data_IF_938447663437
#
_entry.id   IF_938447663437
#
_cell.length_a   1.000
_cell.length_b   1.000
_cell.length_c   1.000
_cell.angle_alpha   90.00
_cell.angle_beta   90.00
_cell.angle_gamma   90.00
#
_symmetry.space_group_name_H-M   'P 1'
#
loop_
_entity.id
_entity.type
_entity.pdbx_description
1 polymer ?
#
# COMPACT_ATOMS: atom_id res chain seq x y z
N UNK A 1 18.19 -54.89 -52.95
CA UNK A 1 17.73 -53.74 -53.13
C UNK A 1 17.22 -53.59 -51.97
N UNK A 2 18.23 -52.56 -51.65
CA UNK A 2 17.99 -52.52 -49.92
C UNK A 2 17.89 -51.05 -49.49
N UNK A 3 16.61 -50.61 -49.15
CA UNK A 3 16.30 -49.16 -48.85
C UNK A 3 17.26 -48.57 -47.58
N UNK A 4 17.19 -47.49 -47.80
CA UNK A 4 18.54 -46.59 -46.84
C UNK A 4 17.28 -46.62 -45.58
N UNK A 5 18.01 -46.56 -44.52
CA UNK A 5 17.18 -46.68 -42.79
C UNK A 5 16.84 -45.20 -42.93
N UNK A 6 15.79 -44.48 -42.41
CA UNK A 6 15.60 -42.98 -42.20
C UNK A 6 15.73 -42.55 -41.01
N UNK A 7 16.79 -42.29 -40.69
CA UNK A 7 17.11 -42.21 -38.92
C UNK A 7 16.11 -40.89 -38.77
N UNK A 8 15.33 -41.48 -37.65
CA UNK A 8 14.54 -40.43 -36.64
C UNK A 8 15.54 -39.51 -36.49
N UNK A 9 15.38 -38.44 -36.70
CA UNK A 9 16.25 -36.85 -36.17
C UNK A 9 15.27 -36.45 -35.15
N UNK A 10 15.26 -36.63 -34.06
CA UNK A 10 14.21 -36.35 -33.22
C UNK A 10 14.97 -34.20 -32.88
N UNK A 11 13.98 -33.50 -32.97
CA UNK A 11 14.51 -32.11 -31.99
C UNK A 11 14.52 -31.98 -31.26
N UNK A 12 15.34 -31.88 -30.66
CA UNK A 12 16.14 -31.58 -28.92
C UNK A 12 15.80 -30.67 -28.28
N UNK A 13 15.26 -30.81 -27.46
CA UNK A 13 15.12 -29.48 -26.58
C UNK A 13 15.24 -28.25 -26.70
N UNK A 14 14.13 -27.09 -26.87
CA UNK A 14 13.82 -26.36 -26.04
C UNK A 14 15.05 -24.82 -26.15
N UNK A 15 15.55 -24.75 -27.52
CA UNK A 15 16.19 -24.00 -27.80
C UNK A 15 15.96 -22.21 -28.03
N UNK A 16 15.38 -20.93 -26.48
CA UNK A 16 14.58 -20.09 -26.40
C UNK A 16 15.23 -18.88 -27.13
N UNK A 17 14.74 -18.58 -28.31
CA UNK A 17 15.27 -18.05 -29.33
C UNK A 17 16.13 -16.78 -29.02
N UNK A 18 17.09 -16.49 -29.43
CA UNK A 18 18.35 -15.28 -28.35
C UNK A 18 17.20 -14.05 -28.89
N UNK A 19 16.94 -13.66 -27.81
CA UNK A 19 16.57 -12.21 -27.92
C UNK A 19 17.27 -11.09 -28.06
N UNK A 20 16.98 -10.90 -29.54
CA UNK A 20 18.03 -9.45 -29.89
C UNK A 20 17.07 -8.23 -30.15
N UNK A 21 16.24 -8.21 -29.63
CA UNK A 21 14.96 -6.87 -29.22
C UNK A 21 15.49 -6.72 -27.48
N UNK A 22 15.79 -5.24 -27.62
CA UNK A 22 16.56 -5.01 -26.05
C UNK A 22 14.72 -5.09 -25.25
N UNK A 23 14.56 -6.26 -24.36
CA UNK A 23 12.71 -6.12 -23.53
C UNK A 23 12.83 -5.07 -22.31
N UNK A 24 11.96 -5.20 -21.96
CA UNK A 24 11.44 -4.18 -20.84
C UNK A 24 12.04 -4.41 -19.22
N UNK A 25 12.87 -5.63 -19.54
CA UNK A 25 13.58 -5.99 -18.07
C UNK A 25 15.04 -5.72 -17.77
N UNK A 26 15.53 -6.33 -19.22
CA UNK A 26 17.38 -5.40 -19.74
C UNK A 26 17.05 -4.04 -19.67
N UNK A 27 16.12 -2.93 -20.02
CA UNK A 27 16.06 -1.48 -19.58
C UNK A 27 16.00 -1.06 -18.16
N UNK A 28 15.21 -1.51 -17.54
CA UNK A 28 14.89 -2.08 -16.12
C UNK A 28 16.20 -2.14 -15.35
N UNK A 29 16.85 -3.31 -16.13
CA UNK A 29 18.36 -3.57 -15.27
C UNK A 29 19.44 -2.47 -15.44
N UNK A 30 19.54 -2.17 -17.11
CA UNK A 30 20.58 -1.35 -17.29
C UNK A 30 20.57 0.31 -16.41
N UNK A 31 19.22 1.10 -16.44
CA UNK A 31 18.97 1.74 -15.42
C UNK A 31 19.31 1.60 -13.88
N UNK A 32 18.95 0.43 -13.18
CA UNK A 32 19.15 0.26 -12.05
C UNK A 32 20.86 0.15 -11.69
N UNK A 33 21.93 -0.64 -12.70
CA UNK A 33 22.89 -0.87 -13.29
C UNK A 33 23.96 0.76 -13.08
N UNK A 34 23.06 1.86 -14.25
CA UNK A 34 23.52 3.08 -14.00
C UNK A 34 23.54 3.57 -13.29
N UNK A 35 22.59 3.31 -11.88
CA UNK A 35 22.34 4.09 -10.50
C UNK A 35 23.16 3.44 -9.29
N UNK A 36 23.84 2.53 -10.02
CA UNK A 36 24.81 1.49 -8.86
C UNK A 36 23.95 1.06 -7.56
N UNK A 37 22.57 0.61 -7.73
CA UNK A 37 21.67 0.07 -7.10
C UNK A 37 21.93 -1.27 -6.65
N UNK A 38 21.60 -2.34 -5.98
CA UNK A 38 21.75 -3.99 -5.99
C UNK A 38 20.84 -4.36 -6.26
N UNK A 39 20.50 -5.45 -6.72
CA UNK A 39 18.96 -6.04 -6.75
C UNK A 39 18.59 -6.43 -5.58
N UNK A 40 19.09 -6.69 -4.37
CA UNK A 40 18.97 -6.25 -2.88
C UNK A 40 17.89 -5.25 -2.40
N UNK A 41 18.55 -4.13 -3.13
CA UNK A 41 18.12 -2.73 -2.81
C UNK A 41 16.48 -2.18 -3.07
N UNK A 42 16.66 -2.62 -4.56
CA UNK A 42 15.12 -2.06 -5.17
C UNK A 42 14.27 -3.62 -4.83
N UNK A 43 14.75 -4.50 -4.32
CA UNK A 43 13.98 -5.58 -3.81
C UNK A 43 13.22 -5.34 -2.70
N UNK A 44 14.20 -4.61 -1.47
CA UNK A 44 13.58 -3.80 -0.28
C UNK A 44 12.69 -2.70 -0.62
N UNK A 45 13.29 -1.41 -1.61
CA UNK A 45 12.37 -0.64 -1.90
C UNK A 45 10.96 -1.01 -2.69
N UNK A 46 10.92 -1.59 -3.99
CA UNK A 46 9.66 -1.89 -3.83
C UNK A 46 8.71 -3.25 -3.13
N UNK A 47 9.07 -3.65 -2.55
CA UNK A 47 8.66 -4.59 -1.45
C UNK A 47 8.47 -5.87 -2.00
N UNK A 48 9.34 -6.51 -2.89
CA UNK A 48 9.29 -7.61 -3.86
C UNK A 48 10.66 -8.55 -3.32
N UNK A 49 10.17 -9.90 -3.56
CA UNK A 49 11.28 -11.00 -3.31
C UNK A 49 12.73 -10.71 -4.61
N UNK A 50 13.99 -11.03 -4.30
CA UNK A 50 14.86 -10.72 -5.06
C UNK A 50 14.62 -11.59 -6.45
N UNK A 51 14.42 -12.18 -6.28
CA UNK A 51 13.16 -13.43 -7.48
C UNK A 51 12.40 -13.12 -8.10
N UNK A 52 11.92 -12.03 -7.80
CA UNK A 52 11.04 -11.18 -8.45
C UNK A 52 11.67 -10.18 -9.12
N UNK A 53 12.51 -9.47 -8.65
CA UNK A 53 13.13 -8.63 -9.60
C UNK A 53 14.21 -9.14 -10.60
N UNK A 54 14.57 -9.97 -10.10
CA UNK A 54 15.31 -11.24 -11.35
C UNK A 54 14.15 -11.30 -12.54
N UNK A 55 12.83 -12.17 -12.29
CA UNK A 55 12.57 -12.55 -12.84
C UNK A 55 11.47 -11.11 -13.90
N UNK A 56 11.88 -10.08 -13.40
CA UNK A 56 11.54 -8.85 -13.98
C UNK A 56 12.52 -7.99 -15.17
N UNK A 57 13.98 -8.26 -14.58
CA UNK A 57 14.79 -8.10 -15.15
C UNK A 57 15.17 -9.14 -16.43
N UNK A 58 14.45 -10.18 -16.55
CA UNK A 58 15.03 -11.20 -17.53
C UNK A 58 13.74 -11.07 -18.63
N UNK A 59 12.61 -10.57 -18.23
CA UNK A 59 11.81 -10.02 -19.16
C UNK A 59 11.03 -12.06 -19.36
N UNK A 60 10.98 -11.98 -17.71
CA UNK A 60 10.14 -13.33 -17.48
C UNK A 60 8.98 -13.40 -16.46
N UNK A 61 7.60 -13.33 -16.99
CA UNK A 61 6.65 -12.97 -16.45
C UNK A 61 6.03 -14.27 -16.12
N UNK A 62 6.14 -15.31 -16.72
CA UNK A 62 5.25 -16.25 -15.99
C UNK A 62 5.66 -16.85 -14.52
N UNK A 63 6.52 -16.28 -14.18
CA UNK A 63 7.30 -16.33 -12.66
C UNK A 63 6.81 -15.46 -12.02
N UNK A 64 6.16 -14.38 -11.93
CA UNK A 64 5.89 -13.13 -11.63
C UNK A 64 4.11 -13.56 -10.71
N UNK A 65 3.66 -14.52 -10.13
CA UNK A 65 2.17 -14.38 -9.72
C UNK A 65 1.61 -15.00 -10.87
N UNK A 66 1.92 -15.79 -12.04
CA UNK A 66 1.04 -16.10 -13.52
C UNK A 66 0.99 -15.07 -14.20
N UNK A 67 1.87 -13.68 -14.34
CA UNK A 67 2.15 -12.57 -15.02
C UNK A 67 1.31 -11.70 -15.02
N UNK A 68 -0.24 -11.86 -14.24
CA UNK A 68 -1.20 -11.25 -14.09
C UNK A 68 -1.08 -9.64 -13.13
N UNK A 69 0.54 -9.42 -12.41
CA UNK A 69 0.45 -8.36 -12.19
C UNK A 69 1.91 -7.72 -12.66
N UNK A 70 2.36 -8.47 -13.79
CA UNK A 70 3.43 -7.56 -14.85
C UNK A 70 3.47 -5.73 -14.69
N UNK A 71 2.19 -5.79 -15.33
CA UNK A 71 2.23 -4.39 -15.29
C UNK A 71 2.48 -3.13 -14.42
N UNK A 72 2.22 -3.95 -13.50
CA UNK A 72 1.78 -3.34 -11.90
C UNK A 72 3.37 -3.26 -11.31
N UNK A 73 4.06 -3.93 -11.35
CA UNK A 73 5.34 -4.11 -10.97
C UNK A 73 6.17 -3.34 -11.85
N UNK A 74 6.11 -3.46 -13.24
CA UNK A 74 7.21 -2.61 -14.26
C UNK A 74 6.45 -1.19 -13.82
N UNK A 75 5.70 -0.65 -13.76
CA UNK A 75 5.25 0.69 -13.17
C UNK A 75 6.03 1.35 -12.13
N UNK A 76 5.71 0.32 -11.16
CA UNK A 76 6.42 0.64 -9.62
C UNK A 76 8.44 0.56 -9.76
N UNK A 77 8.71 -0.03 -11.11
CA UNK A 77 10.30 -0.39 -10.65
C UNK A 77 10.47 0.93 -11.82
N UNK A 78 10.00 1.36 -12.62
CA UNK A 78 9.98 2.36 -13.30
C UNK A 78 9.87 3.41 -12.91
N UNK A 79 8.77 4.10 -11.68
CA UNK A 79 8.98 4.97 -10.95
C UNK A 79 9.98 4.65 -10.01
N UNK A 80 9.89 3.78 -9.52
CA UNK A 80 11.59 3.80 -8.37
C UNK A 80 12.48 4.67 -9.26
N UNK A 81 13.30 4.03 -10.26
CA UNK A 81 14.10 4.47 -11.15
C UNK A 81 14.02 5.56 -11.81
N UNK A 82 12.98 6.64 -11.73
CA UNK A 82 12.39 7.83 -11.99
C UNK A 82 12.21 7.82 -13.61
N UNK A 83 12.36 6.50 -14.12
CA UNK A 83 11.97 6.17 -15.72
C UNK A 83 10.45 6.55 -16.03
N UNK A 84 9.93 6.90 -16.96
CA UNK A 84 8.86 7.05 -17.85
C UNK A 84 8.16 5.76 -18.01
N UNK A 85 7.33 5.62 -17.51
CA UNK A 85 6.38 4.52 -17.12
C UNK A 85 5.95 4.07 -18.06
N UNK A 86 5.07 5.09 -19.45
CA UNK A 86 4.16 4.85 -20.48
C UNK A 86 5.22 3.94 -21.36
N UNK A 87 6.46 3.97 -22.28
CA UNK A 87 6.70 3.40 -23.18
C UNK A 87 7.12 1.80 -22.66
N UNK A 88 7.77 1.53 -21.70
CA UNK A 88 7.85 0.46 -20.82
C UNK A 88 6.67 -0.12 -21.00
N UNK A 89 5.30 0.08 -20.34
CA UNK A 89 3.91 -0.38 -20.61
C UNK A 89 3.53 -0.54 -22.00
N UNK A 90 4.07 0.44 -22.84
CA UNK A 90 3.24 -0.18 -24.08
C UNK A 90 3.91 -1.13 -24.86
N UNK A 91 5.41 -1.53 -24.68
CA UNK A 91 6.34 -2.45 -25.14
C UNK A 91 5.83 -3.70 -24.39
N UNK A 92 5.47 -3.99 -23.06
CA UNK A 92 5.29 -4.81 -22.09
C UNK A 92 3.72 -5.23 -22.50
N UNK A 93 2.92 -4.23 -22.98
CA UNK A 93 1.46 -5.27 -23.85
C UNK A 93 1.30 -5.87 -25.50
N UNK A 94 2.98 -5.78 -25.87
CA UNK A 94 3.00 -6.26 -27.02
C UNK A 94 3.47 -7.37 -26.71
N UNK A 95 4.65 -7.87 -25.28
CA UNK A 95 5.14 -9.29 -25.18
C UNK A 95 3.73 -10.06 -24.61
N UNK A 96 3.23 -9.26 -23.50
CA UNK A 96 2.45 -10.33 -23.27
C UNK A 96 0.67 -10.62 -23.65
N UNK A 97 0.56 -11.63 -23.33
CA UNK A 97 -0.86 -12.31 -24.48
C UNK A 97 -1.96 -11.43 -23.72
N UNK A 98 -2.65 -10.84 -24.55
CA UNK A 98 -4.10 -9.65 -24.02
C UNK A 98 -4.96 -10.20 -23.00
N UNK A 99 -4.48 -9.66 -21.84
CA UNK A 99 -4.82 -9.98 -20.39
C UNK A 99 -6.56 -9.96 -20.36
N UNK A 100 -7.50 -10.75 -20.62
CA UNK A 100 -8.59 -10.65 -20.76
C UNK A 100 -9.30 -10.67 -19.11
N UNK A 101 -10.18 -9.65 -19.07
CA UNK A 101 -10.76 -8.48 -17.99
C UNK A 101 -11.38 -10.30 -17.22
N UNK A 102 -10.86 -10.70 -16.17
CA UNK A 102 -11.14 -11.75 -15.30
C UNK A 102 -11.94 -10.94 -14.46
N UNK A 103 -13.59 -10.65 -14.76
CA UNK A 103 -14.83 -10.29 -14.25
C UNK A 103 -14.92 -11.19 -13.25
N UNK A 104 -14.41 -11.41 -12.11
CA UNK A 104 -14.91 -12.39 -10.99
C UNK A 104 -16.32 -11.61 -10.56
N UNK A 105 -17.10 -12.79 -11.58
CA UNK A 105 -18.91 -12.35 -11.77
C UNK A 105 -19.05 -13.37 -10.21
N UNK A 106 -18.79 -12.68 -9.40
CA UNK A 106 -19.34 -12.88 -7.52
C UNK A 106 -21.53 -13.11 -8.04
N UNK A 107 -22.24 -14.50 -8.16
CA UNK A 107 -23.05 -14.11 -8.70
C UNK A 107 -24.05 -14.06 -6.98
N UNK A 108 -23.94 -12.43 -6.97
CA UNK A 108 -24.34 -12.35 -5.37
C UNK A 108 -25.64 -12.04 -5.68
N UNK A 109 -26.28 -13.26 -5.67
CA UNK A 109 -28.05 -13.18 -5.58
C UNK A 109 -29.02 -12.67 -4.02
N UNK A 110 -29.51 -11.85 -4.58
CA UNK A 110 -30.89 -11.56 -3.10
C UNK A 110 -30.62 -10.00 -2.57
N UNK A 111 -29.14 -9.42 -2.76
CA UNK A 111 -28.46 -8.32 -1.53
C UNK A 111 -28.83 -6.93 -2.95
N UNK A 112 -29.54 -6.19 -2.26
CA UNK A 112 -30.01 -4.88 -2.85
C UNK A 112 -28.79 -3.32 -3.25
N UNK A 113 -27.80 -3.85 -3.60
CA UNK A 113 -26.76 -2.85 -3.71
C UNK A 113 -27.37 -1.75 -4.73
N UNK A 114 -27.37 -0.45 -3.94
CA UNK A 114 -27.81 0.28 -4.13
C UNK A 114 -27.27 1.35 -5.61
N UNK A 115 -27.87 1.48 -6.66
CA UNK A 115 -27.03 1.09 -7.88
C UNK A 115 -26.70 2.45 -8.35
N UNK A 116 -25.57 2.94 -8.58
CA UNK A 116 -25.09 3.96 -9.03
C UNK A 116 -25.42 5.23 -8.57
N UNK A 117 -25.14 5.92 -7.51
CA UNK A 117 -24.66 7.14 -7.62
C UNK A 117 -24.15 8.27 -8.60
N UNK A 118 -25.08 8.79 -9.11
CA UNK A 118 -25.14 8.94 -10.02
C UNK A 118 -24.60 10.75 -9.89
N UNK A 119 -23.33 11.07 -10.16
CA UNK A 119 -22.80 11.77 -9.32
C UNK A 119 -22.67 13.40 -10.04
N UNK A 120 -23.62 13.71 -11.26
CA UNK A 120 -23.71 14.85 -12.01
C UNK A 120 -25.13 15.46 -11.27
N UNK A 121 -25.93 14.42 -10.27
CA UNK A 121 -26.72 15.52 -10.10
C UNK A 121 -26.38 17.08 -8.63
N UNK A 122 -25.28 16.36 -8.19
CA UNK A 122 -24.80 17.18 -6.87
C UNK A 122 -24.70 18.54 -7.54
N UNK A 123 -23.59 18.24 -8.47
CA UNK A 123 -23.29 19.45 -9.27
C UNK A 123 -24.01 20.58 -10.40
N UNK A 124 -24.86 19.77 -10.55
CA UNK A 124 -26.28 20.56 -11.06
C UNK A 124 -27.13 21.36 -9.70
N UNK A 125 -27.12 20.88 -8.85
CA UNK A 125 -28.01 21.59 -7.52
C UNK A 125 -26.89 22.59 -7.24
N UNK A 126 -25.46 22.07 -6.90
CA UNK A 126 -24.54 23.19 -6.45
C UNK A 126 -24.78 24.49 -7.63
N UNK A 127 -24.70 24.15 -9.16
CA UNK A 127 -24.95 25.21 -9.80
C UNK A 127 -26.21 26.07 -10.02
N UNK A 128 -27.32 25.31 -9.87
CA UNK A 128 -28.30 25.64 -9.58
C UNK A 128 -28.19 27.08 -8.14
N UNK A 129 -28.17 26.61 -7.37
CA UNK A 129 -27.73 27.41 -6.15
C UNK A 129 -27.17 28.75 -6.29
N UNK A 130 -26.01 28.37 -7.44
CA UNK A 130 -25.09 29.65 -7.48
C UNK A 130 -26.29 30.64 -8.70
N UNK A 131 -26.64 29.89 -9.44
CA UNK A 131 -27.07 30.91 -10.55
C UNK A 131 -28.42 31.36 -9.76
N UNK A 132 -29.28 31.26 -9.07
CA UNK A 132 -30.38 31.45 -8.07
C UNK A 132 -29.57 32.35 -7.32
N UNK A 133 -28.34 32.15 -6.15
CA UNK A 133 -27.42 33.39 -5.84
C UNK A 133 -27.12 34.30 -6.25
N UNK A 134 -26.77 34.28 -7.82
CA UNK A 134 -26.66 35.44 -8.47
C UNK A 134 -28.11 35.86 -8.74
N UNK A 135 -29.19 35.07 -9.35
CA UNK A 135 -30.48 36.08 -9.88
C UNK A 135 -30.65 37.17 -8.21
N UNK A 136 -30.83 36.83 -7.14
CA UNK A 136 -31.04 37.48 -6.27
C UNK A 136 -29.95 38.31 -5.53
N UNK A 137 -29.21 38.05 -6.17
CA UNK A 137 -27.95 39.48 -5.82
C UNK A 137 -28.14 40.82 -7.13
N UNK A 138 -28.01 40.16 -8.38
CA UNK A 138 -28.97 41.36 -9.69
C UNK A 138 -29.84 41.92 -8.78
N UNK A 139 -30.86 41.29 -8.18
CA UNK A 139 -32.24 41.14 -7.98
C UNK A 139 -32.07 42.71 -6.77
N UNK A 140 -31.01 42.70 -5.76
CA UNK A 140 -30.78 43.13 -4.66
C UNK A 140 -30.48 44.46 -5.60
N UNK A 141 -29.47 44.29 -6.30
CA UNK A 141 -28.61 45.60 -7.62
C UNK A 141 -29.70 46.24 -7.93
N UNK A 142 -30.43 45.90 -8.91
CA UNK A 142 -31.79 46.51 -9.14
C UNK A 142 -32.61 47.29 -8.10
N UNK A 143 -33.09 46.71 -7.32
CA UNK A 143 -34.09 47.17 -5.92
C UNK A 143 -33.02 48.39 -5.39
N UNK A 144 -31.73 48.54 -5.22
CA UNK A 144 -31.05 49.61 -4.64
C UNK A 144 -31.00 50.11 -5.87
N UNK A 145 -30.88 50.46 -6.29
CA UNK A 145 -31.18 51.53 -7.64
C UNK A 145 -32.10 52.50 -7.79
N UNK A 146 -33.07 51.74 -7.37
CA UNK A 146 -34.45 52.56 -7.22
C UNK A 146 -34.49 53.50 -6.07
N UNK A 147 -33.53 53.10 -4.73
CA UNK A 147 -33.65 53.83 -3.71
C UNK A 147 -32.47 54.31 -3.69
N UNK A 148 -31.65 54.30 -4.60
CA UNK A 148 -30.45 55.55 -4.88
C UNK A 148 -31.38 56.68 -5.87
N UNK A 149 -32.18 56.24 -7.15
CA UNK A 149 -32.93 57.50 -7.39
C UNK A 149 -33.54 58.21 -6.93
N UNK A 150 -34.46 57.28 -5.91
CA UNK A 150 -35.19 58.24 -4.49
C UNK A 150 -34.62 59.11 -3.87
N UNK A 151 -33.42 59.10 -3.81
CA UNK A 151 -32.83 60.48 -2.68
C UNK A 151 -31.71 61.35 -3.50
N UNK A 152 -32.07 61.73 -4.85
CA UNK A 152 -31.45 63.12 -5.82
C UNK A 152 -32.76 63.90 -6.05
N UNK A 153 -33.90 63.34 -5.14
CA UNK A 153 -35.04 64.25 -5.60
C UNK A 153 -35.87 65.24 -4.09
N UNK A 154 -34.73 65.45 -3.03
CA UNK A 154 -34.87 66.37 -2.16
C UNK A 154 -33.66 67.33 -1.28
N UNK A 155 -33.61 67.98 -1.72
CA UNK A 155 -32.88 69.46 -1.06
C UNK A 155 -33.80 69.55 0.05
N UNK A 156 -33.25 70.89 0.67
CA UNK A 156 -33.89 70.65 2.38
C UNK A 156 -34.41 72.23 2.25
N UNK A 157 -36.07 72.53 2.60
CA UNK A 157 -36.82 73.27 2.56
C UNK A 157 -37.12 73.83 4.10
N UNK A 158 -36.69 75.00 4.14
CA UNK A 158 -36.58 75.62 5.72
C UNK A 158 -37.57 76.62 6.07
N UNK A 159 -38.50 75.82 7.24
CA UNK A 159 -39.15 76.61 8.20
C UNK A 159 -39.37 75.92 9.31
N UNK A 160 -39.04 76.26 10.75
CA UNK A 160 -38.88 77.63 11.43
C UNK A 160 -40.04 77.83 12.54
N UNK A 161 -39.86 77.21 13.24
CA UNK A 161 -40.88 77.70 14.98
C UNK A 161 -39.59 77.66 15.97
N UNK A 162 -38.30 78.60 16.78
CA UNK A 162 -39.25 79.38 17.58
C UNK A 162 -38.87 78.77 19.06
N UNK A 163 -37.61 78.97 19.79
CA UNK A 163 -36.94 78.46 21.03
C UNK A 163 -36.14 78.70 22.06
N UNK A 164 -35.41 79.98 21.99
CA UNK A 164 -34.91 80.46 22.96
C UNK A 164 -33.49 80.15 23.28
N UNK A 165 -32.07 80.70 22.83
CA UNK A 165 -31.09 80.43 23.96
C UNK A 165 -29.62 80.57 22.39
N UNK A 166 -29.40 81.41 22.17
CA UNK A 166 -28.33 82.66 22.88
C UNK A 166 -26.97 81.76 22.56
N UNK A 167 -26.22 81.99 21.89
CA UNK A 167 -25.18 82.41 21.69
C UNK A 167 -23.84 82.35 21.64
N UNK A 168 -22.76 82.23 20.95
CA UNK A 168 -21.87 83.62 20.26
C UNK A 168 -21.18 82.82 18.86
N UNK A 169 -20.52 84.16 18.05
CA UNK A 169 -20.08 84.04 17.00
C UNK A 169 -18.69 83.21 16.81
N UNK A 170 -18.00 82.80 15.71
CA UNK A 170 -17.69 83.95 14.75
C UNK A 170 -17.28 82.79 12.97
N UNK A 171 -17.58 83.93 12.08
CA UNK A 171 -17.31 84.09 10.49
C UNK A 171 -15.74 83.70 10.44
N UNK A 172 -15.11 83.94 9.49
CA UNK A 172 -15.23 83.29 8.31
C UNK A 172 -14.20 83.05 7.29
N UNK A 173 -14.07 82.42 6.14
CA UNK A 173 -12.77 82.52 5.61
C UNK A 173 -11.61 81.59 5.28
N UNK A 174 -10.75 80.81 4.51
CA UNK A 174 -10.81 81.04 2.56
C UNK A 174 -9.82 80.49 2.07
N UNK A 175 -9.97 80.12 0.56
CA UNK A 175 -8.77 80.00 -0.37
C UNK A 175 -7.80 78.82 -0.31
N UNK A 176 -7.34 78.43 -2.03
CA UNK A 176 -6.34 78.30 -2.44
C UNK A 176 -5.30 77.09 -2.28
N UNK A 177 -5.54 76.00 -3.47
CA UNK A 177 -4.69 75.63 -4.03
C UNK A 177 -2.96 75.86 -4.32
N UNK A 178 -2.21 75.06 -5.13
CA UNK A 178 -2.29 74.27 -6.45
C UNK A 178 -1.47 72.44 -5.54
N UNK A 179 -0.88 71.30 -6.64
CA UNK A 179 0.05 71.94 -8.38
C UNK A 179 0.59 70.38 -8.78
N UNK A 180 0.76 70.36 -9.74
CA UNK A 180 2.22 69.48 -10.40
C UNK A 180 1.40 67.92 -10.79
N UNK A 181 1.95 67.48 -12.20
CA UNK A 181 1.96 66.22 -13.21
C UNK A 181 3.35 66.48 -14.03
N UNK A 182 3.55 64.96 -14.52
CA UNK A 182 2.54 64.05 -15.36
C UNK A 182 3.79 62.83 -15.65
N UNK A 183 3.42 61.30 -15.60
CA UNK A 183 3.87 60.90 -16.42
C UNK A 183 4.61 59.27 -16.46
N UNK A 184 4.83 57.90 -16.49
CA UNK A 184 4.59 57.79 -18.35
C UNK A 184 4.59 56.50 -18.32
N UNK A 185 4.12 55.86 -19.02
CA UNK A 185 4.13 54.09 -19.81
C UNK A 185 5.34 53.66 -20.29
N UNK A 186 5.62 51.93 -19.90
CA UNK A 186 5.89 50.95 -20.64
C UNK A 186 6.76 50.76 -20.75
N UNK A 187 7.43 49.00 -20.80
CA UNK A 187 8.17 48.32 -21.51
C UNK A 187 8.22 46.99 -20.74
N UNK A 188 8.44 46.09 -22.19
CA UNK A 188 8.60 45.05 -21.69
C UNK A 188 10.66 44.55 -21.80
N UNK A 189 11.51 42.98 -20.89
CA UNK A 189 11.94 42.27 -21.73
C UNK A 189 12.44 41.57 -20.00
N UNK A 190 13.32 40.59 -21.19
CA UNK A 190 13.66 39.20 -20.08
C UNK A 190 15.28 39.73 -19.95
N UNK A 191 16.13 38.94 -19.51
CA UNK A 191 17.16 38.00 -20.16
C UNK A 191 17.93 36.91 -19.45
N UNK A 192 18.31 36.46 -20.42
CA UNK A 192 19.29 34.93 -19.53
C UNK A 192 21.00 35.27 -19.83
N UNK A 193 21.58 34.04 -19.30
CA UNK A 193 23.09 33.92 -19.81
C UNK A 193 24.07 34.52 -19.30
N UNK A 194 24.69 33.53 -18.65
CA UNK A 194 26.16 33.54 -18.33
C UNK A 194 27.50 34.39 -17.73
N UNK A 195 28.10 33.59 -17.43
CA UNK A 195 29.64 33.75 -16.88
C UNK A 195 30.00 34.88 -16.04
N UNK A 196 31.32 35.21 -15.12
CA UNK A 196 32.45 34.12 -15.23
C UNK A 196 33.25 33.58 -13.80
N UNK A 197 33.89 32.89 -13.65
CA UNK A 197 35.12 33.13 -12.84
C UNK A 197 35.34 33.30 -11.32
N UNK A 198 36.02 32.77 -10.57
CA UNK A 198 36.50 33.35 -9.12
C UNK A 198 37.19 32.13 -8.17
N UNK A 199 38.07 31.50 -8.74
CA UNK A 199 39.52 30.21 -8.32
C UNK A 199 40.28 31.08 -6.87
N UNK A 200 39.57 30.14 -5.71
CA UNK A 200 41.75 29.86 -5.17
C UNK A 200 41.91 28.62 -4.67
N UNK A 201 42.35 27.94 -4.99
CA UNK A 201 43.23 27.08 -4.91
C UNK A 201 43.67 26.95 -3.18
N UNK A 202 43.70 25.95 -2.92
CA UNK A 202 44.34 25.00 -1.64
C UNK A 202 44.85 23.91 -1.93
N UNK A 203 46.14 23.44 -1.79
CA UNK A 203 47.04 21.55 -2.85
C UNK A 203 47.61 21.55 -1.61
N UNK A 204 47.14 20.53 -1.62
CA UNK A 204 48.46 19.03 -1.57
C UNK A 204 49.10 18.36 -0.22
N UNK A 205 49.04 17.73 -0.20
CA UNK A 205 49.86 16.64 0.44
C UNK A 205 49.50 15.03 0.13
N UNK A 206 50.37 14.75 -0.37
CA UNK A 206 50.07 13.39 0.00
C UNK A 206 50.68 12.61 0.91
N UNK A 207 50.18 11.50 1.41
CA UNK A 207 50.59 10.25 1.85
C UNK A 207 50.08 9.07 1.66
N UNK A 208 50.92 7.86 0.95
CA UNK A 208 49.96 6.60 0.92
C UNK A 208 50.91 5.37 1.99
N UNK A 209 50.22 4.58 3.14
CA UNK A 209 50.75 3.44 2.64
C UNK A 209 49.56 2.82 3.20
N UNK A 210 49.28 1.07 2.33
CA UNK A 210 49.35 0.06 2.42
C UNK A 210 50.18 -0.29 3.42
N UNK A 211 49.14 -1.68 4.15
CA UNK A 211 49.94 -3.26 3.86
C UNK A 211 49.09 -4.31 4.43
N UNK A 212 49.08 -4.88 3.29
CA UNK A 212 48.72 -6.82 4.13
C UNK A 212 47.79 -7.41 3.92
N UNK A 213 47.14 -8.34 3.36
CA UNK A 213 46.15 -9.19 3.62
C UNK A 213 46.92 -10.06 5.06
N UNK A 214 45.62 -10.23 5.82
CA UNK A 214 45.64 -11.65 6.54
C UNK A 214 43.94 -12.65 6.49
N UNK A 215 44.48 -13.51 5.99
CA UNK A 215 43.14 -14.43 5.46
C UNK A 215 42.76 -15.05 7.28
N UNK A 216 41.60 -15.15 8.12
CA UNK A 216 41.46 -15.76 8.86
C UNK A 216 40.58 -17.37 8.74
N UNK A 217 41.27 -18.11 8.63
CA UNK A 217 40.76 -19.76 8.17
C UNK A 217 39.63 -20.16 9.30
N UNK A 218 38.95 -20.79 9.33
CA UNK A 218 37.67 -21.41 10.38
C UNK A 218 38.54 -23.03 10.87
N UNK A 219 38.64 -23.13 12.14
CA UNK A 219 38.75 -24.63 12.68
C UNK A 219 37.90 -25.35 11.93
N UNK A 220 39.09 -26.47 11.62
CA UNK A 220 38.29 -27.37 11.24
C UNK A 220 38.02 -28.90 12.23
N UNK A 221 37.03 -29.48 11.94
CA UNK A 221 36.40 -30.97 12.77
C UNK A 221 37.69 -31.68 13.40
N UNK A 222 37.77 -31.88 14.35
CA UNK A 222 38.20 -33.39 15.21
C UNK A 222 37.20 -34.51 15.61
N UNK A 223 37.05 -36.06 14.81
CA UNK A 223 36.29 -36.96 15.20
C UNK A 223 36.76 -37.90 17.07
N UNK A 224 36.01 -38.56 17.12
CA UNK A 224 36.12 -39.08 18.21
C UNK A 224 37.21 -40.57 17.71
N UNK A 225 37.66 -40.83 19.08
CA UNK A 225 37.26 -42.33 19.52
C UNK A 225 36.52 -42.69 20.66
N UNK A 226 36.21 -44.39 20.93
CA UNK A 226 35.72 -44.15 21.43
C UNK A 226 36.41 -45.85 22.60
N UNK A 227 35.49 -46.24 23.67
CA UNK A 227 35.66 -46.67 24.74
C UNK A 227 36.18 -46.50 26.48
N UNK A 228 36.32 -47.12 27.22
CA UNK A 228 35.70 -48.02 27.43
C UNK A 228 34.99 -48.38 29.15
N UNK A 229 34.22 -49.12 29.31
CA UNK A 229 33.46 -49.33 30.40
C UNK A 229 34.10 -50.45 31.68
N UNK A 230 34.10 -49.83 33.21
CA UNK A 230 34.13 -50.87 33.93
C UNK A 230 32.57 -51.02 35.12
N UNK A 231 32.36 -51.90 35.22
CA UNK A 231 31.56 -52.26 36.18
C UNK A 231 31.58 -52.64 37.46
N UNK A 232 31.27 -52.79 39.01
CA UNK A 232 29.78 -53.27 38.92
C UNK A 232 29.11 -52.55 40.42
N UNK A 233 28.14 -53.11 40.50
CA UNK A 233 27.36 -53.87 41.88
C UNK A 233 26.63 -52.87 42.60
N UNK A 234 25.10 -53.05 42.74
CA UNK A 234 24.23 -52.77 43.69
C UNK A 234 23.83 -52.60 44.92
N UNK A 235 23.18 -51.80 45.85
CA UNK A 235 22.38 -51.68 46.88
C UNK A 235 21.34 -51.90 46.23
N UNK A 236 19.75 -52.74 46.76
CA UNK A 236 18.76 -53.07 46.64
C UNK A 236 17.96 -52.67 48.31
N UNK A 237 17.02 -51.85 47.91
CA UNK A 237 16.28 -51.08 49.06
C UNK A 237 14.70 -51.09 48.19
N UNK A 238 13.71 -52.42 48.28
CA UNK A 238 12.43 -52.64 48.38
C UNK A 238 11.49 -51.91 49.44
N UNK A 239 10.80 -50.79 49.42
CA UNK A 239 10.34 -49.82 50.56
C UNK A 239 8.35 -49.52 49.87
N UNK A 240 7.60 -50.49 49.73
CA UNK A 240 6.07 -50.49 49.29
C UNK A 240 5.19 -49.88 50.05
N UNK A 241 4.81 -48.68 49.62
CA UNK A 241 3.98 -48.16 50.52
C UNK A 241 2.52 -47.87 49.40
N UNK A 242 1.63 -48.30 48.96
CA UNK A 242 0.70 -48.11 48.49
C UNK A 242 -0.37 -47.23 48.68
N UNK A 243 -0.21 -45.58 48.30
CA UNK A 243 -1.60 -44.71 48.64
C UNK A 243 -2.09 -44.72 47.21
N UNK A 244 -3.49 -45.42 46.87
CA UNK A 244 -4.32 -45.19 45.95
C UNK A 244 -4.54 -43.87 45.79
N UNK A 245 -4.69 -43.03 45.40
CA UNK A 245 -5.81 -42.19 44.50
C UNK A 245 -5.48 -41.10 43.52
N UNK A 246 -5.63 -40.92 42.17
CA UNK A 246 -6.12 -40.34 41.26
C UNK A 246 -6.03 -39.08 41.31
N UNK A 247 -4.70 -38.73 41.35
CA UNK A 247 -4.96 -37.24 40.79
C UNK A 247 -4.60 -37.34 38.64
N UNK A 248 -5.58 -36.91 38.59
CA UNK A 248 -6.49 -37.08 37.53
C UNK A 248 -5.27 -36.26 36.70
N UNK A 249 -5.20 -36.97 35.45
CA UNK A 249 -4.08 -35.80 34.13
C UNK A 249 -5.49 -34.32 33.77
N UNK A 250 -5.23 -33.71 34.40
CA UNK A 250 -5.68 -32.46 33.96
C UNK A 250 -6.13 -32.04 32.65
N UNK A 251 -6.58 -32.92 31.85
CA UNK A 251 -7.60 -32.61 30.29
C UNK A 251 -8.34 -30.92 30.50
N UNK A 252 -7.43 -30.06 29.55
CA UNK A 252 -8.03 -28.66 29.32
C UNK A 252 -9.59 -28.73 29.16
N UNK A 253 -10.32 -28.31 30.32
CA UNK A 253 -11.91 -28.95 30.80
C UNK A 253 -12.77 -28.54 29.54
N UNK A 254 -13.74 -29.66 29.16
CA UNK A 254 -14.50 -29.54 27.83
C UNK A 254 -15.56 -28.76 28.32
N UNK A 255 -15.23 -26.94 28.17
CA UNK A 255 -16.18 -26.09 29.06
C UNK A 255 -16.03 -25.41 28.01
N UNK A 256 -15.84 -25.51 26.33
CA UNK A 256 -16.71 -25.14 25.69
C UNK A 256 -18.27 -24.84 25.50
N UNK A 257 -19.00 -24.62 25.71
CA UNK A 257 -20.52 -24.63 25.62
C UNK A 257 -20.52 -24.72 24.19
N UNK A 258 -22.10 -25.33 23.69
CA UNK A 258 -22.48 -25.26 22.64
C UNK A 258 -22.23 -24.34 21.43
N UNK A 259 -21.70 -23.57 20.12
CA UNK A 259 -20.81 -22.50 19.79
C UNK A 259 -19.60 -22.52 20.18
N UNK A 260 -18.78 -23.15 20.43
CA UNK A 260 -17.47 -22.50 20.34
C UNK A 260 -16.25 -23.02 19.22
N UNK A 261 -15.21 -22.00 19.39
CA UNK A 261 -14.38 -22.48 18.41
C UNK A 261 -12.96 -22.45 19.07
N UNK A 262 -12.05 -23.19 18.85
CA UNK A 262 -10.63 -23.59 19.77
C UNK A 262 -9.65 -23.72 18.51
N UNK A 263 -8.67 -22.75 18.35
CA UNK A 263 -7.47 -22.42 17.60
C UNK A 263 -6.39 -22.83 18.02
N UNK A 264 -5.90 -23.95 16.93
CA UNK A 264 -4.18 -24.23 17.64
C UNK A 264 -3.15 -23.90 16.83
N UNK A 265 -2.07 -22.87 17.45
CA UNK A 265 -1.09 -22.43 16.47
C UNK A 265 -0.04 -23.20 16.24
N UNK A 266 0.47 -24.09 15.33
CA UNK A 266 1.96 -24.69 15.70
C UNK A 266 2.90 -23.72 14.44
N UNK A 267 2.73 -22.79 14.04
CA UNK A 267 2.93 -21.88 13.76
C UNK A 267 2.86 -20.34 13.30
N UNK A 268 3.62 -19.27 13.43
CA UNK A 268 2.90 -18.05 13.16
C UNK A 268 2.14 -17.50 12.37
N UNK A 269 1.00 -17.31 13.00
CA UNK A 269 -0.58 -16.74 11.74
C UNK A 269 -1.10 -15.79 12.18
N UNK A 270 -1.67 -14.55 11.02
CA UNK A 270 -2.81 -13.96 11.28
C UNK A 270 -3.98 -14.58 11.44
N UNK A 271 -5.17 -14.03 12.21
CA UNK A 271 -6.08 -14.82 12.62
C UNK A 271 -7.29 -13.45 13.04
N UNK A 272 -8.21 -13.63 11.81
CA UNK A 272 -9.34 -12.27 12.33
C UNK A 272 -10.95 -13.38 12.47
N UNK A 273 -11.87 -13.62 13.77
CA UNK A 273 -12.53 -14.56 13.58
C UNK A 273 -13.37 -12.93 14.41
N UNK A 274 -14.90 -13.23 13.60
CA UNK A 274 -15.68 -12.13 13.69
C UNK A 274 -17.12 -13.31 14.07
N UNK A 275 -17.63 -12.77 15.14
CA UNK A 275 -19.71 -13.92 15.19
C UNK A 275 -20.49 -12.97 14.01
N UNK A 276 -21.86 -13.76 14.21
CA UNK A 276 -22.93 -13.37 13.20
C UNK A 276 -23.84 -12.42 13.55
N UNK A 277 -23.32 -11.31 14.58
CA UNK A 277 -23.80 -9.92 14.53
C UNK A 277 -22.75 -9.25 14.30
N UNK A 278 -21.64 -9.39 13.85
CA UNK A 278 -20.11 -8.69 13.04
C UNK A 278 -19.37 -8.34 14.11
N UNK A 279 -19.56 -8.94 15.83
CA UNK A 279 -18.60 -9.18 16.37
C UNK A 279 -17.21 -9.69 16.44
N UNK A 280 -16.09 -8.84 16.77
CA UNK A 280 -14.71 -9.13 16.26
C UNK A 280 -14.63 -10.09 18.02
N UNK A 281 -14.32 -11.20 17.46
CA UNK A 281 -13.87 -12.30 18.80
C UNK A 281 -12.17 -12.33 18.63
N UNK A 282 -11.58 -12.13 17.73
CA UNK A 282 -10.24 -12.05 17.73
C UNK A 282 -9.71 -11.44 16.42
N UNK A 283 -8.98 -10.31 16.38
CA UNK A 283 -7.79 -9.63 14.86
C UNK A 283 -6.61 -9.50 15.95
N UNK A 284 -5.56 -10.39 15.63
CA UNK A 284 -4.25 -10.75 15.65
C UNK A 284 -3.02 -11.41 15.06
N UNK A 285 -1.68 -11.09 15.10
CA UNK A 285 -0.61 -12.22 14.95
C UNK A 285 -0.77 -12.89 16.33
N UNK A 286 -0.70 -14.21 15.97
CA UNK A 286 -0.57 -15.71 16.81
C UNK A 286 0.46 -16.11 16.76
N UNK A 287 1.41 -16.28 17.94
CA UNK A 287 2.59 -17.28 17.71
C UNK A 287 2.57 -18.81 17.83
N UNK A 288 3.46 -19.33 17.40
CA UNK A 288 3.22 -21.09 17.57
C UNK A 288 3.17 -20.92 19.08
N UNK A 289 2.41 -22.36 19.35
CA UNK A 289 2.51 -22.62 20.78
C UNK A 289 1.23 -21.80 21.34
N UNK A 290 0.83 -20.92 20.86
CA UNK A 290 -0.35 -20.38 21.18
C UNK A 290 -2.25 -21.42 21.16
N UNK A 291 -2.84 -21.20 22.23
CA UNK A 291 -4.20 -22.12 21.84
C UNK A 291 -5.64 -21.04 22.27
N UNK A 292 -6.33 -20.49 21.59
CA UNK A 292 -7.61 -19.53 21.34
C UNK A 292 -8.87 -20.25 21.62
N UNK A 293 -9.49 -20.34 22.59
CA UNK A 293 -10.95 -21.18 22.94
C UNK A 293 -12.10 -19.22 22.81
N UNK A 294 -12.86 -19.52 21.72
CA UNK A 294 -13.53 -18.25 21.35
C UNK A 294 -15.04 -18.87 21.35
N UNK A 295 -15.90 -18.04 22.37
CA UNK A 295 -17.83 -18.09 22.14
C UNK A 295 -17.89 -16.83 21.32
N UNK A 296 -19.25 -17.37 20.71
CA UNK A 296 -20.33 -16.59 20.06
C UNK A 296 -21.41 -16.82 19.25
N UNK A 297 -21.74 -16.10 18.31
CA UNK A 297 -23.21 -16.69 17.93
C UNK A 297 -22.58 -16.56 16.68
N UNK A 298 -23.02 -17.69 15.94
CA UNK A 298 -22.97 -18.36 14.38
C UNK A 298 -23.80 -17.50 13.35
N UNK A 299 -23.45 -17.45 12.26
CA UNK A 299 -22.20 -17.33 11.70
C UNK A 299 -21.20 -17.04 11.79
N UNK A 300 -20.21 -17.70 12.10
CA UNK A 300 -18.98 -17.37 12.65
C UNK A 300 -17.74 -17.01 11.02
N UNK A 301 -17.40 -15.72 10.98
CA UNK A 301 -16.46 -15.97 9.97
C UNK A 301 -15.02 -15.49 10.05
N UNK A 302 -14.24 -16.34 9.62
CA UNK A 302 -12.89 -16.33 9.98
C UNK A 302 -11.83 -16.47 8.80
N UNK A 303 -10.80 -15.36 9.18
CA UNK A 303 -9.60 -15.23 7.82
C UNK A 303 -8.59 -15.80 9.25
N UNK A 304 -7.70 -16.83 8.35
CA UNK A 304 -6.64 -16.93 9.01
C UNK A 304 -5.72 -17.35 8.00
N UNK A 305 -4.61 -16.03 7.81
CA UNK A 305 -3.15 -16.72 7.58
C UNK A 305 -2.83 -17.90 7.68
N UNK A 306 -1.64 -18.28 6.91
CA UNK A 306 -0.39 -19.26 7.08
C UNK A 306 -1.10 -20.61 7.96
N UNK A 307 -2.43 -20.39 6.92
CA UNK A 307 -3.76 -21.79 7.72
C UNK A 307 -3.06 -23.27 7.45
N UNK A 308 -1.81 -23.52 6.78
CA UNK A 308 -1.28 -24.89 7.10
C UNK A 308 -0.66 -25.33 8.47
N UNK A 309 -0.36 -24.01 9.21
CA UNK A 309 -0.13 -23.96 10.64
C UNK A 309 -0.96 -23.54 11.55
N UNK A 310 -2.35 -23.94 11.33
CA UNK A 310 -3.40 -23.74 12.38
C UNK A 310 -4.60 -24.90 12.32
N UNK A 311 -4.88 -25.61 13.47
CA UNK A 311 -6.07 -26.52 13.45
C UNK A 311 -6.58 -26.06 14.18
N UNK A 312 -8.11 -25.62 13.44
CA UNK A 312 -9.27 -25.17 13.81
C UNK A 312 -10.73 -26.23 13.90
N UNK A 313 -11.01 -26.37 15.15
CA UNK A 313 -12.03 -27.09 16.07
C UNK A 313 -13.56 -26.64 16.25
N UNK A 314 -14.38 -26.77 16.12
CA UNK A 314 -15.42 -26.01 16.03
C UNK A 314 -16.65 -27.06 16.69
N UNK A 315 -17.19 -27.17 17.71
CA UNK A 315 -18.23 -27.89 18.50
C UNK A 315 -17.57 -29.13 18.89
N UNK A 316 -16.35 -29.07 18.76
CA UNK A 316 -15.62 -30.37 19.16
C UNK A 316 -15.12 -30.97 18.12
N UNK A 317 -15.67 -30.75 16.70
CA UNK A 317 -15.37 -31.40 15.29
C UNK A 317 -14.10 -30.35 14.83
N UNK A 318 -13.28 -31.67 14.24
CA UNK A 318 -12.47 -30.63 13.76
C UNK A 318 -12.18 -30.41 11.88
N UNK A 319 -11.92 -29.00 11.35
CA UNK A 319 -12.58 -28.33 10.63
C UNK A 319 -10.88 -28.57 9.86
N UNK A 320 -11.36 -28.73 8.33
CA UNK A 320 -10.04 -28.88 7.73
C UNK A 320 -10.19 -27.20 6.50
N UNK A 321 -8.83 -26.28 6.82
CA UNK A 321 -8.56 -25.57 6.15
C UNK A 321 -7.79 -24.92 5.03
N UNK A 322 -7.61 -26.87 4.28
CA UNK A 322 -6.66 -27.11 2.94
C UNK A 322 -7.76 -26.75 1.93
N UNK A 323 -9.37 -26.97 1.97
CA UNK A 323 -10.04 -26.57 0.46
C UNK A 323 -10.24 -24.97 0.77
N UNK A 324 -10.37 -23.85 2.11
CA UNK A 324 -10.90 -22.63 1.66
C UNK A 324 -9.19 -22.28 1.78
N UNK A 325 -7.68 -22.79 1.36
CA UNK A 325 -6.51 -21.92 1.45
C UNK A 325 -5.99 -21.65 0.12
N UNK A 326 -5.77 -19.78 -0.11
CA UNK A 326 -5.55 -19.31 -1.00
C UNK A 326 -3.93 -19.59 -1.29
N UNK A 327 -3.51 -20.41 -2.37
CA UNK A 327 -2.27 -21.42 -2.91
C UNK A 327 -1.27 -20.14 -2.97
N UNK A 328 -1.71 -19.04 -3.03
CA UNK A 328 -0.79 -17.79 -3.34
C UNK A 328 -0.21 -17.01 -2.03
N UNK A 329 -0.86 -17.56 -1.33
CA UNK A 329 -0.88 -16.90 -0.05
C UNK A 329 -1.04 -17.28 1.59
N UNK A 330 -1.44 -19.11 1.17
CA UNK A 330 -1.56 -19.45 2.82
C UNK A 330 -2.46 -19.27 3.68
N UNK A 331 -3.76 -18.67 2.85
CA UNK A 331 -4.67 -17.85 3.67
C UNK A 331 -5.97 -18.69 3.52
N UNK A 332 -6.43 -19.01 5.28
CA UNK A 332 -7.89 -19.80 4.47
C UNK A 332 -9.27 -18.90 4.64
N UNK A 333 -10.01 -18.86 4.02
CA UNK A 333 -11.37 -17.83 4.71
C UNK A 333 -12.93 -18.76 4.56
N UNK A 334 -13.41 -19.04 5.49
CA UNK A 334 -14.60 -19.80 5.64
C UNK A 334 -15.30 -19.04 6.54
N UNK A 335 -16.50 -19.80 6.63
CA UNK A 335 -17.91 -19.53 7.64
C UNK A 335 -17.97 -20.67 8.21
N UNK A 336 -18.65 -20.73 9.31
CA UNK A 336 -19.04 -21.44 9.94
C UNK A 336 -20.25 -21.13 10.98
N UNK A 337 -21.76 -22.12 10.43
CA UNK A 337 -22.87 -22.06 11.08
C UNK A 337 -23.48 -23.01 12.40
#
# INVERSE_FOLDING_TARGET
MDAPDNGDVTPGADEKPARTETGVGELLRAERVARGLSIEDVARQLRLAVRQVTALEEDDYDKLAGGTFARGFVRNYAKLLQMDAAPLLQQLDQSLPPSAPQTITYQIEGVPFPSKQKSGSRNLIIAGVIILALLLLIYEIYRGNEANIANIGKQPSVSSETGTGVEEATEPSQLQSPDVTPGGEGGVVSPAEEAAAGEKESAAQLLVPAPALVLSPPPARQAAPVATMPEPANAVSAGSTSQSANTAVASPVANGGANGIRLIFSGESWTEVKDGRGRLLLSRINPRGTEHVLQGTPPFVLTIGNAAEVKLVYNNKPVDLAPYTNAYGGTARLSLE
#
